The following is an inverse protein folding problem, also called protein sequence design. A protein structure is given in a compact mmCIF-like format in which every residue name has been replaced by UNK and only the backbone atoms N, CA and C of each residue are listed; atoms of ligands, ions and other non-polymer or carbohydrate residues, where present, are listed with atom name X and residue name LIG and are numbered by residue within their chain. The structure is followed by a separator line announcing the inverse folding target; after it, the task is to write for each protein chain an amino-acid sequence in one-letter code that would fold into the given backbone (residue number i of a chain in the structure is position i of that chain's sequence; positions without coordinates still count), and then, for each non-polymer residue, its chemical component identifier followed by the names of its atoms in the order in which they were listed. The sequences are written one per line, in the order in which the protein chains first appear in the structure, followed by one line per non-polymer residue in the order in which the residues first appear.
data_IF_752622956172
#
_entry.id   IF_752622956172
#
_cell.length_a   1.000
_cell.length_b   1.000
_cell.length_c   1.000
_cell.angle_alpha   90.00
_cell.angle_beta   90.00
_cell.angle_gamma   90.00
#
_symmetry.space_group_name_H-M   'P 1'
#
loop_
_entity.id
_entity.type
_entity.pdbx_description
1 polymer ?
#
# COMPACT_ATOMS: atom_id res chain seq x y z
N UNK A 1 0.39 8.89 16.01
CA UNK A 1 0.46 9.58 17.01
C UNK A 1 2.07 9.57 17.62
N UNK A 2 3.13 8.42 17.64
CA UNK A 2 4.28 7.82 18.07
C UNK A 2 5.54 8.16 17.08
N UNK A 3 5.00 7.87 15.26
CA UNK A 3 6.06 8.68 14.52
C UNK A 3 6.18 9.75 14.61
N UNK A 4 5.45 10.44 14.52
CA UNK A 4 5.63 12.43 14.54
C UNK A 4 6.69 12.60 15.79
N UNK A 5 7.66 12.55 16.36
CA UNK A 5 8.17 12.85 17.61
C UNK A 5 9.13 13.05 16.68
N UNK A 6 10.04 14.32 16.90
CA UNK A 6 11.07 15.16 16.01
C UNK A 6 12.49 13.92 16.06
N UNK A 7 12.47 13.15 16.98
CA UNK A 7 13.30 11.98 16.61
C UNK A 7 13.32 11.25 15.70
N UNK A 8 12.29 10.95 15.30
CA UNK A 8 12.26 10.58 13.98
C UNK A 8 11.96 10.70 12.32
N UNK A 9 12.44 12.45 12.44
CA UNK A 9 12.32 12.91 11.29
C UNK A 9 13.27 13.09 10.29
N UNK A 10 14.15 11.83 10.33
CA UNK A 10 15.57 11.54 9.45
C UNK A 10 15.06 10.07 9.19
N UNK A 11 14.20 9.63 9.56
CA UNK A 11 13.21 8.41 8.95
C UNK A 11 12.17 8.50 7.82
N UNK A 12 12.09 9.89 7.71
CA UNK A 12 11.32 10.46 6.71
C UNK A 12 11.86 10.50 5.19
N UNK A 13 11.81 10.33 4.08
CA UNK A 13 12.30 10.81 2.81
C UNK A 13 11.30 11.31 2.16
N UNK A 14 11.94 12.00 1.04
CA UNK A 14 11.29 12.86 -0.24
C UNK A 14 11.44 11.70 -0.97
N UNK A 15 10.57 11.01 -1.89
CA UNK A 15 10.35 9.66 -2.74
C UNK A 15 11.29 10.05 -3.92
N UNK A 16 11.02 11.24 -4.22
CA UNK A 16 12.21 11.58 -5.99
C UNK A 16 13.24 11.40 -5.84
N UNK A 17 13.43 12.17 -4.37
CA UNK A 17 15.15 12.32 -4.49
C UNK A 17 16.07 11.41 -3.70
N UNK A 18 15.54 10.49 -2.96
CA UNK A 18 16.37 9.80 -2.25
C UNK A 18 15.79 8.29 -2.54
N UNK A 19 14.65 7.95 -3.13
CA UNK A 19 14.60 6.21 -3.11
C UNK A 19 15.25 5.56 -4.28
N UNK A 20 15.08 5.91 -5.25
CA UNK A 20 16.11 5.64 -6.39
C UNK A 20 17.57 5.32 -5.85
N UNK A 21 18.31 6.22 -5.73
CA UNK A 21 19.46 6.62 -5.18
C UNK A 21 19.81 5.44 -4.06
N UNK A 22 18.69 5.33 -3.17
CA UNK A 22 18.76 4.25 -2.06
C UNK A 22 18.87 2.81 -2.68
N UNK A 23 18.30 2.85 -3.48
CA UNK A 23 18.07 1.74 -4.65
C UNK A 23 19.58 0.95 -4.79
N UNK A 24 19.74 1.92 -5.53
CA UNK A 24 21.20 1.74 -6.62
C UNK A 24 22.69 1.79 -6.09
N UNK A 25 22.42 2.29 -4.26
CA UNK A 25 23.60 2.55 -3.63
C UNK A 25 23.51 1.39 -2.32
N UNK A 26 22.61 0.06 -2.62
CA UNK A 26 22.07 -1.01 -1.59
C UNK A 26 21.61 -0.18 -0.43
N UNK A 27 21.17 1.09 -0.15
CA UNK A 27 21.52 1.56 1.04
C UNK A 27 19.81 1.61 1.83
N UNK A 28 19.37 0.51 1.06
CA UNK A 28 17.06 0.92 1.82
C UNK A 28 17.37 0.23 3.32
N UNK A 29 16.83 0.74 4.34
CA UNK A 29 17.00 0.28 5.69
C UNK A 29 15.83 -1.10 5.56
N UNK A 30 16.22 -1.98 6.51
CA UNK A 30 15.07 -3.49 6.75
C UNK A 30 13.83 -3.00 6.04
N UNK A 31 13.10 -2.14 6.40
CA UNK A 31 12.05 -1.85 6.97
C UNK A 31 11.68 -0.50 6.13
N UNK A 32 10.89 -0.37 4.62
CA UNK A 32 10.81 0.29 3.89
C UNK A 32 8.94 0.90 3.49
N UNK A 33 8.31 1.81 4.40
CA UNK A 33 7.20 2.04 3.36
C UNK A 33 7.26 2.95 2.57
N UNK A 34 6.56 3.24 1.47
CA UNK A 34 6.23 3.96 0.61
C UNK A 34 5.00 4.54 0.16
N UNK A 35 4.35 5.91 0.46
CA UNK A 35 3.62 6.42 0.35
C UNK A 35 3.17 6.99 -0.96
N UNK A 36 1.87 6.66 -1.77
CA UNK A 36 1.44 7.24 -3.24
C UNK A 36 1.50 8.95 -3.05
N UNK A 37 1.10 9.35 -4.10
CA UNK A 37 0.31 10.90 -3.88
C UNK A 37 -0.96 10.67 -4.31
N UNK A 38 -1.81 11.49 -2.59
CA UNK A 38 -2.90 11.47 -2.01
C UNK A 38 -3.32 12.61 -3.48
N UNK A 39 -3.29 13.41 -3.69
CA UNK A 39 -3.23 14.37 -3.99
C UNK A 39 -2.95 15.18 -5.48
N UNK A 40 -3.23 15.37 -6.33
CA UNK A 40 -2.45 16.44 -7.71
C UNK A 40 -2.07 17.50 -6.94
N UNK A 41 -0.70 17.64 -7.11
CA UNK A 41 0.13 18.61 -6.72
C UNK A 41 0.40 19.56 -8.39
N UNK A 42 -0.26 20.88 -8.49
CA UNK A 42 0.08 21.61 -9.69
C UNK A 42 -0.06 20.49 -10.94
N UNK A 43 1.08 20.19 -11.83
CA UNK A 43 0.82 19.60 -12.59
C UNK A 43 1.50 18.13 -12.96
N UNK A 44 1.39 17.57 -11.88
CA UNK A 44 1.48 16.43 -10.74
C UNK A 44 0.23 15.49 -10.76
N UNK A 45 -0.05 14.82 -11.16
CA UNK A 45 -1.15 13.81 -10.84
C UNK A 45 -1.38 13.08 -9.53
N UNK A 46 -2.29 12.65 -8.66
CA UNK A 46 -2.26 12.23 -7.84
C UNK A 46 -1.72 10.61 -8.20
N UNK A 47 -1.58 9.54 -7.51
CA UNK A 47 -1.34 7.94 -8.07
C UNK A 47 -1.41 7.31 -7.13
N UNK A 48 -2.39 6.94 -6.35
CA UNK A 48 -3.40 6.36 -5.11
C UNK A 48 -4.28 5.41 -5.92
N UNK A 49 -4.62 5.50 -7.29
CA UNK A 49 -5.50 4.84 -7.64
C UNK A 49 -6.90 4.70 -6.77
N UNK A 50 -7.01 5.80 -6.51
CA UNK A 50 -8.41 6.25 -5.98
C UNK A 50 -9.33 7.24 -6.36
N UNK A 51 -10.52 6.88 -7.01
CA UNK A 51 -11.50 7.37 -8.08
C UNK A 51 -11.56 9.23 -7.54
N UNK A 52 -11.15 9.99 -7.49
CA UNK A 52 -11.68 9.79 -9.21
C UNK A 52 -10.38 10.02 -10.27
N UNK A 53 -8.61 9.50 -9.39
CA UNK A 53 -7.49 9.91 -9.81
C UNK A 53 -7.63 8.94 -10.99
N UNK A 54 -6.80 9.04 -12.19
CA UNK A 54 -6.53 7.65 -13.34
C UNK A 54 -5.68 6.59 -12.76
N UNK A 55 -6.04 5.07 -12.61
CA UNK A 55 -4.98 4.47 -12.39
C UNK A 55 -4.26 4.01 -13.18
N UNK A 56 -3.79 4.39 -14.06
CA UNK A 56 -2.85 4.76 -14.92
C UNK A 56 -1.92 5.12 -14.39
N UNK A 57 -2.00 6.25 -13.14
CA UNK A 57 -0.68 6.79 -12.75
C UNK A 57 -0.12 5.98 -11.63
N UNK A 58 -1.20 5.48 -10.95
CA UNK A 58 -0.59 3.88 -10.18
C UNK A 58 -0.02 3.22 -9.99
N UNK A 59 -0.47 2.60 -11.47
CA UNK A 59 0.40 1.47 -12.32
C UNK A 59 1.78 2.08 -12.85
N UNK A 60 1.63 3.42 -13.30
CA UNK A 60 3.45 4.00 -13.79
C UNK A 60 4.29 3.73 -12.03
N UNK A 61 3.87 3.72 -11.31
CA UNK A 61 4.68 4.80 -10.05
C UNK A 61 4.86 2.68 -9.44
N UNK A 62 3.61 1.90 -9.46
CA UNK A 62 4.19 0.47 -8.96
C UNK A 62 5.45 -0.21 -10.30
N UNK A 63 5.37 0.16 -11.48
CA UNK A 63 6.42 -0.42 -11.98
C UNK A 63 7.70 0.44 -11.92
N UNK A 64 7.59 2.02 -11.76
CA UNK A 64 9.05 2.31 -11.46
C UNK A 64 9.51 2.20 -9.89
N UNK A 65 8.58 2.13 -8.47
CA UNK A 65 8.91 0.92 -7.45
C UNK A 65 9.83 -0.07 -7.74
N UNK A 66 9.25 -1.05 -8.70
CA UNK A 66 9.35 -2.52 -9.10
C UNK A 66 10.58 -2.39 -9.72
N UNK A 67 11.01 -1.53 -10.47
CA UNK A 67 12.15 -1.57 -11.53
C UNK A 67 13.19 -1.07 -11.00
N UNK A 68 13.22 -0.46 -9.77
CA UNK A 68 14.15 0.82 -8.81
C UNK A 68 14.35 -0.59 -7.81
N UNK A 69 13.50 -1.45 -7.16
CA UNK A 69 14.00 -2.39 -6.09
C UNK A 69 14.97 -3.64 -6.88
N UNK A 70 14.38 -4.16 -7.99
CA UNK A 70 14.78 -5.16 -9.15
C UNK A 70 16.32 -5.10 -9.54
N UNK A 71 16.30 -3.30 -9.53
CA UNK A 71 17.88 -3.10 -10.33
C UNK A 71 19.15 -3.03 -9.10
N UNK A 72 18.61 -2.96 -7.46
CA UNK A 72 19.08 -3.00 -6.35
C UNK A 72 20.09 -4.05 -6.07
N UNK A 73 21.32 -4.19 -5.96
CA UNK A 73 22.25 -4.86 -5.19
C UNK A 73 21.53 -5.70 -3.97
N UNK A 74 20.75 -4.97 -3.26
CA UNK A 74 19.81 -5.71 -2.09
C UNK A 74 18.62 -6.77 -2.55
N UNK A 75 18.73 -7.08 -3.83
CA UNK A 75 17.07 -7.29 -4.52
C UNK A 75 16.89 -8.64 -3.96
N UNK A 76 18.16 -9.73 -3.78
CA UNK A 76 17.66 -11.03 -3.29
C UNK A 76 17.45 -11.35 -2.20
N UNK A 77 17.65 -10.28 -1.33
CA UNK A 77 17.15 -9.94 0.21
C UNK A 77 15.66 -9.70 0.84
N UNK A 78 15.24 -9.26 -0.83
CA UNK A 78 14.23 -8.34 -0.89
C UNK A 78 12.66 -9.49 -0.63
N UNK A 79 11.39 -8.96 0.01
CA UNK A 79 10.38 -9.28 -0.01
C UNK A 79 9.35 -7.58 -0.12
N UNK A 80 9.06 -7.17 -1.46
CA UNK A 80 8.20 -5.97 -1.94
C UNK A 80 6.80 -6.59 -1.38
N UNK A 81 6.33 -5.87 -0.87
CA UNK A 81 4.67 -5.81 -0.78
C UNK A 81 3.88 -4.63 -1.38
N UNK A 82 2.89 -4.88 -2.39
CA UNK A 82 2.15 -3.97 -2.68
C UNK A 82 0.97 -4.43 -2.37
N UNK A 83 -0.05 -3.56 -1.38
CA UNK A 83 -1.25 -3.68 -0.77
C UNK A 83 -2.24 -2.28 -0.86
N UNK A 84 -3.28 -2.47 -0.86
CA UNK A 84 -4.20 -1.29 -1.01
C UNK A 84 -4.97 -1.06 0.46
N UNK A 85 -4.83 -0.33 0.83
CA UNK A 85 -5.99 -0.06 2.02
C UNK A 85 -7.74 -0.06 2.56
N UNK A 86 -7.63 -0.34 1.27
CA UNK A 86 -9.85 -0.32 0.65
C UNK A 86 -9.59 -0.85 -0.48
N UNK A 87 -10.98 -1.31 -1.23
CA UNK A 87 -11.27 -1.12 -2.41
C UNK A 87 -11.58 -0.42 -3.57
N UNK A 88 -11.57 1.16 -2.67
CA UNK A 88 -11.73 2.26 -3.49
C UNK A 88 -13.34 2.62 -4.11
N UNK A 89 -13.99 1.55 -3.72
CA UNK A 89 -15.39 2.04 -3.95
C UNK A 89 -15.58 1.18 -5.37
N UNK A 90 -14.63 0.00 -6.05
CA UNK A 90 -14.70 -0.46 -7.26
C UNK A 90 -15.55 -1.84 -6.22
N UNK A 91 -16.47 -2.33 -7.49
CA UNK A 91 -17.48 -3.53 -7.40
C UNK A 91 -16.44 -4.93 -7.54
N UNK A 92 -16.57 -6.14 -6.44
CA UNK A 92 -16.12 -7.30 -6.33
C UNK A 92 -17.41 -8.05 -7.01
N UNK A 93 -17.12 -8.93 -8.23
CA UNK A 93 -17.70 -9.89 -8.32
C UNK A 93 -18.46 -11.01 -6.87
N UNK A 94 -17.44 -11.26 -5.96
CA UNK A 94 -16.95 -12.19 -4.85
C UNK A 94 -18.00 -11.23 -3.62
N UNK A 95 -19.09 -11.95 -2.73
CA UNK A 95 -19.90 -11.47 -1.96
C UNK A 95 -19.02 -11.48 -0.46
N UNK A 96 -19.23 -10.41 -0.07
CA UNK A 96 -18.54 -10.54 1.45
C UNK A 96 -19.04 -11.93 2.40
N UNK A 97 -17.69 -11.97 2.71
CA UNK A 97 -18.00 -13.37 3.83
C UNK A 97 -19.03 -12.80 5.33
N UNK A 98 -20.32 -13.37 5.09
CA UNK A 98 -21.15 -12.69 6.56
C UNK A 98 -21.15 -13.61 7.47
N UNK A 99 -20.65 -15.26 7.24
CA UNK A 99 -21.25 -16.06 8.25
C UNK A 99 -19.67 -16.32 9.32
N UNK A 100 -19.91 -16.61 10.59
CA UNK A 100 -18.50 -17.58 11.31
C UNK A 100 -17.38 -15.87 10.96
N UNK A 101 -17.75 -14.57 11.26
CA UNK A 101 -16.86 -13.58 11.55
C UNK A 101 -17.00 -12.87 13.04
N UNK A 102 -16.09 -13.15 14.02
CA UNK A 102 -16.87 -12.35 14.83
C UNK A 102 -16.50 -10.77 14.93
N UNK A 103 -17.52 -10.23 15.96
CA UNK A 103 -16.65 -8.80 15.98
C UNK A 103 -15.48 -8.47 16.82
N UNK A 104 -14.78 -8.01 16.61
CA UNK A 104 -13.45 -8.17 17.32
C UNK A 104 -13.56 -7.52 18.76
N UNK A 105 -14.25 -6.59 19.17
CA UNK A 105 -14.67 -5.83 20.26
C UNK A 105 -16.19 -5.62 20.77
N UNK A 106 -16.81 -6.31 20.18
CA UNK A 106 -18.09 -5.67 20.04
C UNK A 106 -18.90 -4.59 20.03
N UNK A 107 -17.94 -3.78 19.74
CA UNK A 107 -18.54 -2.39 19.31
C UNK A 107 -19.58 -2.52 18.16
N UNK A 108 -20.63 -1.25 18.98
CA UNK A 108 -22.01 -1.46 17.47
C UNK A 108 -21.42 -0.04 16.57
N UNK A 109 -21.38 -0.03 15.26
CA UNK A 109 -21.79 1.42 15.16
C UNK A 109 -23.06 2.33 14.97
N UNK A 110 -22.75 3.87 14.94
CA UNK A 110 -24.02 4.14 15.04
C UNK A 110 -25.05 4.33 14.38
N UNK A 111 -26.04 4.95 14.81
CA UNK A 111 -27.10 5.56 14.07
C UNK A 111 -26.74 5.70 12.66
N UNK A 112 -27.68 5.64 11.48
CA UNK A 112 -28.90 4.68 11.86
C UNK A 112 -28.13 3.21 11.08
N UNK A 113 -27.41 2.90 11.13
CA UNK A 113 -26.96 1.16 10.53
C UNK A 113 -26.29 0.16 11.61
N UNK A 114 -26.17 0.63 12.81
CA UNK A 114 -25.99 -0.14 14.05
C UNK A 114 -25.03 -1.24 13.46
N UNK A 115 -24.21 -0.99 12.68
CA UNK A 115 -23.26 -2.34 12.62
C UNK A 115 -22.29 -3.06 13.26
N UNK A 116 -22.35 -4.05 13.11
CA UNK A 116 -21.97 -4.64 14.02
C UNK A 116 -20.29 -5.17 13.93
N UNK A 117 -19.74 -5.06 12.60
CA UNK A 117 -18.49 -5.49 12.40
C UNK A 117 -18.53 -6.89 12.50
N UNK A 118 -19.58 -7.81 12.04
CA UNK A 118 -19.59 -9.15 12.02
C UNK A 118 -19.64 -9.58 10.63
N UNK A 119 -19.19 -8.72 9.78
CA UNK A 119 -18.75 -9.39 8.56
C UNK A 119 -17.61 -8.71 7.69
N UNK A 120 -16.53 -9.42 6.82
CA UNK A 120 -15.74 -9.15 5.72
C UNK A 120 -15.39 -8.32 5.10
N UNK A 121 -15.38 -6.91 4.87
CA UNK A 121 -15.39 -5.94 3.83
C UNK A 121 -15.15 -6.96 2.35
N UNK A 122 -15.13 -5.87 1.18
CA UNK A 122 -14.70 -6.35 0.18
C UNK A 122 -13.31 -6.42 -0.17
N UNK A 123 -12.75 -7.22 -0.45
CA UNK A 123 -11.68 -8.14 -1.22
C UNK A 123 -10.54 -6.50 -1.61
N UNK A 124 -9.64 -6.56 -1.13
CA UNK A 124 -8.37 -5.36 -1.41
C UNK A 124 -7.39 -6.50 -2.10
N UNK A 125 -6.69 -6.28 -3.21
CA UNK A 125 -5.87 -6.80 -3.81
C UNK A 125 -4.58 -6.74 -3.27
N UNK A 126 -3.46 -7.71 -2.82
CA UNK A 126 -2.20 -7.81 -2.00
C UNK A 126 -1.51 -8.95 -2.95
N UNK A 127 -0.34 -8.35 -3.30
CA UNK A 127 0.77 -8.87 -4.06
C UNK A 127 2.32 -9.11 -3.44
N UNK A 128 2.76 -9.81 -3.51
CA UNK A 128 3.93 -10.36 -2.61
C UNK A 128 5.29 -10.77 -4.16
N UNK A 129 5.87 -10.26 -4.14
CA UNK A 129 6.91 -9.68 -5.17
C UNK A 129 8.56 -10.12 -4.57
N UNK A 130 9.47 -11.27 -4.73
CA UNK A 130 10.45 -11.43 -4.02
C UNK A 130 11.05 -12.53 -4.76
N UNK A 131 12.56 -13.14 -4.91
CA UNK A 131 13.26 -13.90 -5.37
C UNK A 131 12.94 -15.20 -4.76
N UNK A 132 12.62 -15.09 -3.70
CA UNK A 132 11.85 -16.28 -2.57
C UNK A 132 10.57 -16.70 -2.57
N UNK A 133 9.73 -16.22 -3.90
CA UNK A 133 8.25 -16.79 -3.70
C UNK A 133 8.23 -17.65 -5.26
N UNK A 134 7.80 -18.94 -4.90
CA UNK A 134 8.06 -19.64 -6.64
C UNK A 134 6.41 -18.93 -7.33
N UNK A 135 6.75 -18.51 -8.51
CA UNK A 135 5.50 -18.06 -9.46
C UNK A 135 4.38 -18.95 -9.33
N UNK A 136 3.47 -17.71 -9.17
CA UNK A 136 1.89 -18.37 -9.60
C UNK A 136 1.55 -18.93 -8.10
N UNK A 137 1.55 -18.59 -7.05
CA UNK A 137 1.18 -19.29 -5.88
C UNK A 137 0.87 -17.96 -5.20
#
# INVERSE_FOLDING_TARGET
RSLRKLKYIDNFHEYGLTFKKHCEEGKLPNYVVIEQRFFDLLSIPGNDDHPSHDVGEGQKFVKEVYEALRGSPQWNEMLFVITYDEHGGFYDHVPTPVDGVPSPDDIVGPEPFKFKFDRLGVRVPTIFISPWIEPGK
#
